data_IF_839814761876
#
_entry.id   IF_839814761876
#
_cell.length_a   1.000
_cell.length_b   1.000
_cell.length_c   1.000
_cell.angle_alpha   90.00
_cell.angle_beta   90.00
_cell.angle_gamma   90.00
#
_symmetry.space_group_name_H-M   'P 1'
#
loop_
_entity.id
_entity.type
_entity.pdbx_description
1 polymer ?
#
# COMPACT_ATOMS: atom_id res chain seq x y z
N UNK A 1 -7.45 -4.81 18.71
CA UNK A 1 -5.92 -5.25 18.03
C UNK A 1 -6.45 -3.89 16.55
N UNK A 2 -5.17 -3.12 16.96
CA UNK A 2 -5.32 -2.22 15.76
C UNK A 2 -5.76 -2.37 14.49
N UNK A 3 -6.63 -1.37 13.73
CA UNK A 3 -7.67 -1.87 12.67
C UNK A 3 -6.71 -1.52 11.67
N UNK A 4 -5.98 -2.37 11.02
CA UNK A 4 -4.93 -1.97 9.37
C UNK A 4 -5.74 -2.92 8.34
N UNK A 5 -6.14 -2.61 7.06
CA UNK A 5 -6.80 -3.28 6.22
C UNK A 5 -5.43 -3.45 5.67
N UNK A 6 -5.52 -5.29 5.74
CA UNK A 6 -3.86 -5.19 5.04
C UNK A 6 -4.19 -6.78 4.77
N UNK A 7 -3.79 -6.91 3.48
CA UNK A 7 -2.87 -6.56 2.37
C UNK A 7 -4.37 -5.62 1.62
N UNK A 8 -3.30 -4.92 0.99
CA UNK A 8 -3.76 -3.32 -0.10
C UNK A 8 -4.60 -4.48 -0.76
N UNK A 9 -5.48 -4.32 -2.16
CA UNK A 9 -6.11 -5.07 -2.99
C UNK A 9 -4.92 -4.53 -4.24
N UNK A 10 -4.88 -5.28 -5.25
CA UNK A 10 -3.90 -5.25 -6.53
C UNK A 10 -4.99 -3.99 -7.52
N UNK A 11 -4.00 -2.96 -7.84
CA UNK A 11 -4.53 -2.04 -8.60
C UNK A 11 -5.05 -2.28 -9.82
N UNK A 12 -6.70 -2.03 -9.96
CA UNK A 12 -7.52 -3.19 -11.25
C UNK A 12 -8.09 -1.55 -11.68
N UNK A 13 -8.71 -1.73 -13.21
CA UNK A 13 -9.31 -0.50 -13.61
C UNK A 13 -10.55 -0.07 -13.04
N UNK A 14 -11.00 -0.90 -11.98
CA UNK A 14 -12.36 -0.86 -11.23
C UNK A 14 -12.02 0.32 -9.76
N UNK A 15 -10.83 -0.50 -9.40
CA UNK A 15 -10.34 0.62 -8.78
C UNK A 15 -9.35 1.74 -8.38
N UNK A 16 -8.71 1.61 -9.37
CA UNK A 16 -7.96 2.69 -9.94
C UNK A 16 -8.22 4.53 -9.49
N UNK A 17 -9.95 4.55 -9.74
CA UNK A 17 -10.31 5.76 -9.81
C UNK A 17 -10.40 6.14 -7.84
N UNK A 18 -10.53 5.17 -7.43
CA UNK A 18 -10.93 5.32 -5.89
C UNK A 18 -9.40 5.45 -5.28
N UNK A 19 -8.45 4.47 -5.59
CA UNK A 19 -7.00 4.89 -5.40
C UNK A 19 -6.49 6.33 -5.11
N UNK A 20 -6.60 6.90 -6.41
CA UNK A 20 -6.65 8.21 -6.82
C UNK A 20 -7.82 8.91 -6.09
N UNK A 21 -8.84 9.32 -6.04
CA UNK A 21 -9.47 10.38 -5.77
C UNK A 21 -9.54 9.74 -4.16
N UNK A 22 -10.14 9.26 -3.75
CA UNK A 22 -10.05 8.79 -1.99
C UNK A 22 -8.88 8.73 -0.95
N UNK A 23 -7.91 8.89 -1.32
CA UNK A 23 -6.52 8.68 -0.82
C UNK A 23 -7.06 9.09 0.35
N UNK A 24 -6.97 10.45 0.87
CA UNK A 24 -7.51 11.37 2.31
C UNK A 24 -8.63 10.81 2.95
N UNK A 25 -9.12 9.73 2.21
CA UNK A 25 -10.35 8.94 3.22
C UNK A 25 -10.35 8.18 3.47
N UNK A 26 -8.90 7.81 3.44
CA UNK A 26 -8.05 6.81 3.98
C UNK A 26 -7.49 6.53 4.90
N UNK A 27 -7.33 5.27 5.97
CA UNK A 27 -6.19 6.31 7.30
C UNK A 27 -5.27 5.72 7.29
N UNK A 28 -4.26 7.03 8.12
CA UNK A 28 -2.69 7.09 7.95
C UNK A 28 -2.35 6.17 9.33
N UNK A 29 -1.15 6.00 9.09
CA UNK A 29 -0.97 4.80 10.61
C UNK A 29 0.45 5.34 11.10
N UNK A 30 0.45 6.69 11.92
CA UNK A 30 1.16 6.86 12.39
C UNK A 30 1.77 6.56 13.27
N UNK A 31 3.14 6.84 14.31
CA UNK A 31 3.39 6.09 15.29
C UNK A 31 2.38 5.78 16.51
N UNK A 32 2.14 7.33 16.53
CA UNK A 32 1.21 7.40 17.70
C UNK A 32 -0.29 6.57 17.76
N UNK A 33 -0.59 5.55 16.54
CA UNK A 33 -1.47 5.14 16.09
C UNK A 33 -1.72 3.93 17.46
N UNK A 34 -0.55 2.99 17.31
CA UNK A 34 -0.10 2.09 17.54
C UNK A 34 0.00 1.87 19.03
N UNK A 35 -0.23 0.91 19.95
CA UNK A 35 0.01 0.80 21.63
C UNK A 35 1.59 0.66 21.76
N UNK A 36 1.98 1.26 22.88
CA UNK A 36 3.68 1.27 22.46
C UNK A 36 4.44 0.05 22.72
N UNK A 37 3.98 -1.35 22.67
CA UNK A 37 4.40 -2.46 23.44
C UNK A 37 3.73 -3.48 22.77
N UNK A 38 3.94 -4.85 22.33
CA UNK A 38 3.14 -5.49 21.39
C UNK A 38 2.25 -5.38 20.12
N UNK A 39 3.06 -4.75 19.27
CA UNK A 39 2.15 -4.09 17.72
C UNK A 39 3.01 -3.76 16.93
N UNK A 40 4.17 -4.16 17.30
CA UNK A 40 5.45 -4.58 15.96
C UNK A 40 4.99 -4.72 14.56
N UNK A 41 4.02 -5.94 14.60
CA UNK A 41 3.69 -6.61 13.47
C UNK A 41 2.58 -5.07 12.70
N UNK A 42 1.71 -4.88 13.58
CA UNK A 42 0.66 -3.97 12.80
C UNK A 42 1.81 -2.54 12.48
N UNK A 43 2.77 -2.04 13.31
CA UNK A 43 3.06 -1.01 13.02
C UNK A 43 4.28 -0.85 11.35
N UNK A 44 4.04 -2.35 11.48
CA UNK A 44 4.75 -2.93 9.91
C UNK A 44 3.98 -2.71 8.77
N UNK A 45 2.66 -3.61 8.63
CA UNK A 45 1.69 -3.45 8.03
C UNK A 45 1.24 -1.77 7.79
N UNK A 46 1.13 -1.11 8.94
CA UNK A 46 0.51 0.07 8.75
C UNK A 46 1.27 1.67 7.95
N UNK A 47 3.12 0.89 8.03
CA UNK A 47 4.04 1.49 7.67
C UNK A 47 4.19 1.14 5.72
N UNK A 48 3.80 -0.02 5.63
CA UNK A 48 3.26 -0.58 4.17
C UNK A 48 2.28 0.02 3.97
N UNK A 49 1.33 0.39 4.76
CA UNK A 49 0.04 0.92 4.42
C UNK A 49 0.10 2.64 3.99
N UNK A 50 0.75 3.34 4.99
CA UNK A 50 1.01 4.59 4.41
C UNK A 50 1.99 4.77 3.05
N UNK A 51 3.30 3.74 3.18
CA UNK A 51 4.15 4.20 2.08
C UNK A 51 3.35 4.01 0.45
N UNK A 52 2.37 3.04 0.52
CA UNK A 52 1.76 2.86 -0.50
C UNK A 52 0.90 3.90 -1.13
N UNK A 53 0.50 4.51 -0.16
CA UNK A 53 -0.48 5.77 -0.51
C UNK A 53 0.14 7.00 -0.96
N UNK A 54 1.72 7.28 -0.45
CA UNK A 54 2.33 8.30 -0.65
C UNK A 54 2.83 7.64 -2.20
N UNK A 55 3.07 6.66 -2.30
CA UNK A 55 3.65 6.17 -3.90
C UNK A 55 2.56 6.06 -5.49
N UNK A 56 1.25 5.50 -4.26
CA UNK A 56 0.08 6.19 -5.51
C UNK A 56 -0.43 7.76 -5.37
N UNK A 57 0.01 8.42 -4.79
CA UNK A 57 0.41 10.30 -4.92
C UNK A 57 1.11 10.40 -5.90
N UNK A 58 1.93 9.69 -6.05
CA UNK A 58 3.17 9.99 -7.29
C UNK A 58 2.73 9.38 -8.98
N UNK A 59 1.43 8.30 -8.54
CA UNK A 59 0.74 8.13 -9.76
C UNK A 59 -0.56 8.79 -10.25
N UNK A 60 -1.00 8.73 -9.28
CA UNK A 60 -2.61 10.12 -9.31
C UNK A 60 -2.13 11.48 -9.48
N UNK A 61 -1.16 12.00 -10.10
CA UNK A 61 -0.35 13.26 -10.34
C UNK A 61 0.55 13.47 -11.51
N UNK A 62 0.39 14.31 -12.05
CA UNK A 62 1.56 14.59 -13.01
C UNK A 62 0.69 14.77 -14.45
N UNK A 63 1.88 14.03 -15.29
CA UNK A 63 1.52 13.32 -16.81
C UNK A 63 1.31 11.91 -16.36
N UNK A 64 1.37 11.18 -15.49
CA UNK A 64 1.42 9.86 -15.60
C UNK A 64 -0.36 9.54 -15.31
N UNK A 65 -0.83 10.84 -14.47
CA UNK A 65 -1.88 10.64 -14.49
C UNK A 65 -3.03 11.17 -15.48
N UNK A 66 -3.02 11.27 -16.55
CA UNK A 66 -3.41 11.85 -18.13
C UNK A 66 -3.76 10.73 -18.74
N UNK A 67 -2.47 9.54 -18.65
CA UNK A 67 -3.02 8.18 -19.45
C UNK A 67 -3.55 7.19 -18.58
N UNK A 68 -4.80 6.51 -18.57
CA UNK A 68 -4.96 5.69 -17.31
C UNK A 68 -4.12 4.24 -17.40
N UNK A 69 -3.64 3.81 -18.44
CA UNK A 69 -2.57 2.69 -18.68
C UNK A 69 -1.18 2.82 -17.78
N UNK A 70 -1.03 3.97 -17.98
CA UNK A 70 0.43 4.31 -17.63
C UNK A 70 0.03 4.80 -16.00
N UNK A 71 -1.33 5.10 -15.63
CA UNK A 71 -1.38 5.51 -14.16
C UNK A 71 -1.48 4.01 -13.45
N UNK A 72 -1.93 2.99 -14.59
CA UNK A 72 -2.48 1.72 -13.98
C UNK A 72 -1.18 0.93 -13.54
N UNK A 73 -0.50 1.01 -14.17
CA UNK A 73 0.98 0.53 -14.28
C UNK A 73 1.73 1.23 -13.27
N UNK A 74 1.48 2.14 -13.15
CA UNK A 74 2.73 2.73 -11.78
C UNK A 74 1.72 2.40 -10.74
N UNK A 75 1.05 1.90 -10.63
CA UNK A 75 0.07 2.04 -9.46
C UNK A 75 -0.13 0.30 -9.13
N UNK A 76 0.20 -0.81 -10.01
CA UNK A 76 0.44 -1.73 -10.17
C UNK A 76 2.05 -2.02 -9.54
N UNK A 77 2.91 -1.18 -10.33
CA UNK A 77 4.70 -0.97 -9.48
C UNK A 77 4.64 -0.94 -8.26
N UNK A 78 4.13 0.33 -8.10
CA UNK A 78 3.94 0.89 -6.43
C UNK A 78 3.96 -0.18 -5.65
N UNK A 79 2.53 -0.96 -5.67
CA UNK A 79 2.35 -1.85 -5.03
C UNK A 79 3.03 -3.05 -4.46
N UNK A 80 3.27 -3.02 -5.84
CA UNK A 80 4.78 -4.82 -5.74
C UNK A 80 5.61 -4.25 -5.01
N UNK A 81 6.34 -2.96 -5.25
CA UNK A 81 7.70 -2.40 -4.42
C UNK A 81 7.36 -1.99 -3.36
N UNK A 82 6.07 -1.32 -3.29
CA UNK A 82 5.72 -1.57 -1.65
C UNK A 82 5.61 -2.88 -0.70
N UNK A 83 4.83 -4.01 -1.24
CA UNK A 83 4.80 -4.74 -0.66
C UNK A 83 6.10 -5.65 -0.54
N UNK A 84 6.81 -5.57 -1.60
CA UNK A 84 8.24 -6.13 -1.24
C UNK A 84 9.36 -5.14 -0.46
N UNK A 85 9.31 -4.61 0.12
CA UNK A 85 9.95 -3.56 0.92
C UNK A 85 8.77 -3.79 2.22
N UNK A 86 7.90 -3.96 2.60
CA UNK A 86 7.23 -4.70 3.88
C UNK A 86 7.57 -6.52 3.85
N UNK A 87 8.16 -7.16 3.00
CA UNK A 87 8.83 -8.30 3.37
C UNK A 87 10.03 -8.02 3.59
N UNK A 88 11.11 -7.38 2.62
CA UNK A 88 12.44 -7.28 3.82
C UNK A 88 12.25 -6.70 5.14
N UNK A 89 11.21 -5.28 5.65
CA UNK A 89 10.89 -5.49 7.07
C UNK A 89 10.69 -6.49 7.54
N UNK A 90 9.50 -7.61 7.58
CA UNK A 90 9.39 -8.28 7.83
C UNK A 90 10.60 -9.35 8.48
N UNK A 91 11.61 -9.56 7.69
CA UNK A 91 12.76 -10.84 7.48
C UNK A 91 13.70 -10.01 8.19
N UNK A 92 13.63 -9.00 8.23
CA UNK A 92 14.43 -7.55 9.12
C UNK A 92 14.37 -8.31 10.97
N UNK A 93 13.54 -8.74 11.09
CA UNK A 93 13.08 -9.06 12.63
C UNK A 93 13.11 -10.62 12.36
N UNK A 94 13.20 -10.64 14.28
CA UNK A 94 13.68 -12.38 14.88
C UNK A 94 11.90 -12.80 15.26
N UNK A 95 10.82 -12.08 14.56
CA UNK A 95 9.50 -12.81 14.35
C UNK A 95 9.03 -13.45 12.92
N UNK A 96 7.85 -14.35 13.17
CA UNK A 96 7.73 -15.25 11.62
C UNK A 96 7.60 -14.26 10.99
N UNK A 97 7.49 -14.33 9.35
CA UNK A 97 7.01 -13.03 8.59
C UNK A 97 5.50 -13.46 8.47
N UNK A 98 5.02 -12.06 7.69
CA UNK A 98 3.64 -12.91 7.09
C UNK A 98 3.83 -13.45 6.36
N UNK A 99 3.27 -14.18 6.12
CA UNK A 99 2.71 -15.43 5.21
C UNK A 99 2.77 -15.35 3.89
N UNK A 100 2.30 -14.27 3.57
CA UNK A 100 3.10 -14.21 1.95
C UNK A 100 3.97 -14.08 1.27
N UNK A 101 5.08 -13.03 2.53
CA UNK A 101 6.41 -13.26 1.90
C UNK A 101 7.53 -14.59 1.89
N UNK A 102 7.07 -15.27 2.22
CA UNK A 102 7.83 -16.57 1.97
C UNK A 102 7.37 -17.10 0.29
N UNK A 103 6.41 -16.59 -0.37
CA UNK A 103 6.35 -16.93 -1.73
C UNK A 103 7.01 -16.12 -2.39
N UNK A 104 7.19 -16.26 -3.72
CA UNK A 104 8.37 -16.05 -4.85
C UNK A 104 7.32 -15.73 -6.22
N UNK A 105 8.09 -14.96 -6.78
CA UNK A 105 7.26 -14.62 -8.28
C UNK A 105 5.85 -13.84 -8.10
N UNK A 106 5.08 -14.40 -9.29
CA UNK A 106 3.76 -14.20 -9.12
C UNK A 106 3.06 -14.78 -8.05
N UNK A 107 3.35 -15.97 -7.27
CA UNK A 107 2.63 -17.00 -6.12
C UNK A 107 2.58 -15.66 -5.12
N UNK A 108 3.46 -14.45 -5.00
CA UNK A 108 3.51 -13.88 -3.94
C UNK A 108 2.24 -12.45 -3.95
N UNK A 109 1.94 -11.91 -5.31
CA UNK A 109 1.33 -11.74 -5.60
C UNK A 109 0.13 -11.66 -5.42
N UNK A 110 -0.25 -13.06 -5.67
CA UNK A 110 -1.59 -13.98 -5.80
C UNK A 110 -1.84 -14.14 -4.03
N UNK A 111 -0.58 -14.48 -3.08
CA UNK A 111 -1.42 -13.98 -1.72
C UNK A 111 -1.74 -12.81 -1.04
N UNK A 112 -1.16 -12.03 -1.40
CA UNK A 112 -1.21 -10.41 -0.86
C UNK A 112 -2.19 -10.23 -1.87
N UNK A 113 -2.98 -10.43 -2.91
CA UNK A 113 -4.58 -10.46 -3.22
C UNK A 113 -5.52 -11.26 -2.76
N UNK A 114 -5.63 -11.98 -1.90
CA UNK A 114 -6.53 -13.17 -2.01
C UNK A 114 -7.34 -12.83 -0.69
N UNK A 115 -7.27 -12.43 0.23
CA UNK A 115 -8.04 -11.70 1.54
C UNK A 115 -7.48 -10.54 1.38
N UNK A 116 -8.82 -9.90 1.52
CA UNK A 116 -8.88 -8.05 0.74
C UNK A 116 -9.54 -7.69 1.52
N UNK A 117 -9.25 -6.83 2.84
CA UNK A 117 -10.07 -6.61 3.89
C UNK A 117 -10.75 -4.95 3.09
N UNK A 118 -9.97 -4.47 2.36
CA UNK A 118 -10.77 -3.12 1.21
C UNK A 118 -10.22 -3.04 -0.06
N UNK A 119 -11.08 -4.25 -0.82
CA UNK A 119 -10.57 -3.85 -2.10
C UNK A 119 -11.02 -2.93 -3.34
N UNK A 120 -12.11 -2.34 -2.65
CA UNK A 120 -12.28 -0.98 -3.61
C UNK A 120 -11.93 0.42 -2.77
N UNK A 121 -10.78 0.13 -2.29
CA UNK A 121 -10.30 1.38 -1.69
C UNK A 121 -11.27 2.34 -1.26
N UNK A 122 -12.56 2.14 -0.39
CA UNK A 122 -13.27 2.47 -0.11
C UNK A 122 -12.82 3.82 0.97
N UNK A 123 -13.42 4.94 1.42
CA UNK A 123 -13.20 6.17 2.35
C UNK A 123 -13.95 5.37 3.65
N UNK A 124 -13.17 6.43 4.26
CA UNK A 124 -14.23 6.41 5.85
C UNK A 124 -15.00 7.54 5.46
N UNK A 125 -16.53 8.13 5.80
CA UNK A 125 -17.24 9.13 5.63
C UNK A 125 -16.46 9.75 6.61
N UNK A 126 -16.32 11.20 6.26
CA UNK A 126 -15.98 12.45 7.59
C UNK A 126 -14.97 12.67 8.08
N UNK A 127 -13.47 10.98 7.23
CA UNK A 127 -12.59 11.37 7.71
C UNK A 127 -11.46 12.49 6.97
N UNK A 128 -10.51 12.66 7.12
CA UNK A 128 -9.76 13.26 6.76
C UNK A 128 -8.03 12.83 7.31
N UNK A 129 -7.14 12.66 6.12
CA UNK A 129 -6.08 12.16 6.63
C UNK A 129 -5.07 12.96 6.77
N UNK A 130 -4.33 12.62 7.90
CA UNK A 130 -3.29 13.31 8.72
C UNK A 130 -1.93 13.45 7.59
N UNK A 131 -1.68 14.80 7.58
CA UNK A 131 -0.42 14.75 6.46
C UNK A 131 0.99 13.96 7.18
N UNK A 132 1.25 12.93 6.22
CA UNK A 132 2.29 12.00 6.71
C UNK A 132 3.24 12.48 5.72
N UNK A 133 4.63 12.26 5.93
CA UNK A 133 5.78 12.57 5.51
C UNK A 133 5.85 11.75 3.90
N UNK A 134 6.01 12.35 2.51
CA UNK A 134 6.29 11.00 1.49
C UNK A 134 7.24 10.12 2.02
N UNK A 135 6.99 8.94 1.67
CA UNK A 135 7.70 8.04 1.48
C UNK A 135 8.64 7.81 0.19
N UNK A 136 10.58 8.33 0.44
CA UNK A 136 11.20 8.10 -0.58
C UNK A 136 11.26 6.75 -1.13
N UNK A 137 11.65 6.51 -2.33
CA UNK A 137 12.54 5.21 -2.85
C UNK A 137 11.36 4.30 -3.82
N UNK A 138 9.97 4.97 -4.73
CA UNK A 138 9.33 4.97 -5.75
C UNK A 138 9.75 5.22 -7.14
N UNK A 139 10.08 5.39 -7.99
CA UNK A 139 10.52 5.79 -9.37
C UNK A 139 9.18 4.86 -10.20
N UNK A 140 8.65 5.59 -11.02
CA UNK A 140 7.92 4.56 -11.82
C UNK A 140 8.73 4.43 -12.87
N UNK A 141 8.44 2.90 -13.59
CA UNK A 141 9.06 3.03 -14.90
C UNK A 141 8.32 2.75 -16.09
N UNK A 142 7.69 3.65 -17.27
CA UNK A 142 7.21 3.45 -18.08
C UNK A 142 7.51 2.11 -19.01
N UNK A 143 8.63 1.74 -19.20
CA UNK A 143 9.31 0.82 -20.30
C UNK A 143 9.15 -0.96 -19.29
N UNK A 144 9.04 -0.69 -18.38
CA UNK A 144 8.28 -2.24 -17.57
C UNK A 144 6.71 -2.14 -17.12
N UNK A 145 5.90 -2.01 -18.75
CA UNK A 145 4.45 -1.51 -18.55
C UNK A 145 4.48 -2.60 -20.04
#
# INVERSE_FOLDING_TARGET
EPDVPFPPARPTPDNLAAICHHGRGRPRYPPSFFPKSGSSHFRRRGHAMNRLESWFGVCCSGQIAQESNQMLCCAQQAWRQALSQFCVEEYSTMTLPYECCENTGDARWTCFDSELPNPDYRSTPGYDAPEIPEEPGFTFDPSAC
#
